data_IF_232500450011
#
_entry.id   IF_232500450011
#
_cell.length_a   1.000
_cell.length_b   1.000
_cell.length_c   1.000
_cell.angle_alpha   90.00
_cell.angle_beta   90.00
_cell.angle_gamma   90.00
#
_symmetry.space_group_name_H-M   'P 1'
#
loop_
_entity.id
_entity.type
_entity.pdbx_description
1 polymer ?
#
# COMPACT_ATOMS: atom_id res chain seq x y z
N UNK A 1 4.35 -5.07 12.53
CA UNK A 1 4.99 -6.07 11.55
C UNK A 1 6.26 -6.31 12.27
N UNK A 2 7.04 -4.99 13.04
CA UNK A 2 8.35 -5.05 13.50
C UNK A 2 8.24 -6.16 14.59
N UNK A 3 7.48 -7.06 15.45
CA UNK A 3 7.58 -7.43 16.50
C UNK A 3 6.55 -8.68 16.50
N UNK A 4 6.15 -8.90 15.22
CA UNK A 4 5.71 -10.47 14.79
C UNK A 4 6.41 -11.35 14.55
N UNK A 5 5.87 -12.46 15.20
CA UNK A 5 7.14 -13.43 15.32
C UNK A 5 6.83 -14.15 13.61
N UNK A 6 5.83 -13.91 13.56
CA UNK A 6 6.02 -14.03 11.52
C UNK A 6 6.78 -13.14 10.26
N UNK A 7 6.62 -11.65 10.90
CA UNK A 7 6.96 -11.31 9.69
C UNK A 7 8.30 -10.18 10.73
N UNK A 8 8.43 -10.29 11.69
CA UNK A 8 9.90 -9.75 12.27
C UNK A 8 11.27 -10.13 10.93
N UNK A 9 11.50 -11.34 10.44
CA UNK A 9 12.33 -11.72 10.14
C UNK A 9 12.21 -10.87 8.72
N UNK A 10 11.49 -10.74 7.94
CA UNK A 10 11.32 -10.49 6.50
C UNK A 10 11.45 -9.01 6.75
N UNK A 11 10.71 -8.42 7.94
CA UNK A 11 11.08 -7.00 8.00
C UNK A 11 12.17 -6.27 8.41
N UNK A 12 13.30 -7.41 9.00
CA UNK A 12 14.40 -6.89 9.28
C UNK A 12 15.38 -7.22 7.70
N UNK A 13 15.13 -8.69 7.04
CA UNK A 13 15.89 -8.36 5.87
C UNK A 13 15.30 -8.69 4.41
N UNK A 14 14.15 -8.44 4.56
CA UNK A 14 13.53 -8.90 3.12
C UNK A 14 12.32 -7.94 3.23
N UNK A 15 12.82 -6.20 2.97
CA UNK A 15 12.04 -5.41 2.32
C UNK A 15 12.09 -5.32 1.01
N UNK A 16 10.39 -4.76 0.41
CA UNK A 16 10.74 -4.33 -0.88
C UNK A 16 9.75 -2.94 -1.22
N UNK A 17 10.07 -2.67 -2.76
CA UNK A 17 9.12 -1.29 -2.59
C UNK A 17 7.96 -1.75 -3.34
N UNK A 18 6.47 -1.90 -3.81
CA UNK A 18 5.56 -2.05 -4.64
C UNK A 18 5.11 -0.87 -5.20
N UNK A 19 5.70 -0.99 -6.48
CA UNK A 19 5.01 0.45 -7.20
C UNK A 19 3.42 -0.10 -7.65
N UNK A 20 3.08 1.34 -7.73
CA UNK A 20 1.50 1.04 -7.91
C UNK A 20 0.82 2.76 -8.34
N UNK A 21 -0.33 2.64 -9.04
CA UNK A 21 -0.96 3.68 -9.44
C UNK A 21 -1.97 4.41 -8.38
N UNK A 22 -2.22 3.13 -7.74
CA UNK A 22 -3.49 3.69 -6.46
C UNK A 22 -3.75 2.40 -6.01
N UNK A 23 -4.77 2.39 -4.96
CA UNK A 23 -5.29 1.49 -4.61
C UNK A 23 -6.85 1.83 -4.73
N UNK A 24 -7.40 0.37 -4.19
CA UNK A 24 -9.07 0.29 -3.65
C UNK A 24 -9.53 0.03 -2.97
N UNK A 25 -10.36 1.13 -2.74
CA UNK A 25 -10.73 0.70 -0.66
C UNK A 25 -12.62 0.86 -1.18
N UNK A 26 -13.31 0.08 -0.25
CA UNK A 26 -14.76 0.27 -0.19
C UNK A 26 -15.84 0.97 0.60
N UNK A 27 -16.25 2.04 0.51
CA UNK A 27 -17.11 2.69 1.25
C UNK A 27 -18.34 2.24 1.53
N UNK A 28 -18.81 1.45 2.53
CA UNK A 28 -20.39 1.45 3.05
C UNK A 28 -21.17 2.58 2.96
N UNK A 29 -22.16 2.33 1.70
CA UNK A 29 -23.33 3.24 1.82
C UNK A 29 -24.60 2.79 1.40
N UNK A 30 -25.91 2.86 2.49
CA UNK A 30 -26.64 2.48 2.35
C UNK A 30 -26.72 0.89 2.48
N UNK A 31 -25.74 0.04 3.06
CA UNK A 31 -25.60 -1.36 3.08
C UNK A 31 -25.11 -1.91 1.79
N UNK A 32 -24.73 -0.97 1.03
CA UNK A 32 -23.81 -1.33 -0.27
C UNK A 32 -22.33 -0.91 0.12
N UNK A 33 -21.60 -1.51 -0.86
CA UNK A 33 -20.01 -0.82 -1.07
C UNK A 33 -20.04 -0.24 -2.30
N UNK A 34 -19.14 1.19 -2.26
CA UNK A 34 -18.83 1.56 -3.16
C UNK A 34 -17.41 1.50 -3.64
N UNK A 35 -16.85 1.08 -4.19
CA UNK A 35 -15.87 0.98 -4.69
C UNK A 35 -15.23 2.58 -5.01
N UNK A 36 -14.18 2.75 -4.60
CA UNK A 36 -12.95 4.33 -4.70
C UNK A 36 -11.72 3.42 -4.88
N UNK A 37 -11.45 4.58 -5.79
CA UNK A 37 -9.52 4.48 -6.60
C UNK A 37 -9.06 5.67 -5.64
N UNK A 38 -8.20 5.24 -5.34
CA UNK A 38 -7.34 6.09 -4.08
C UNK A 38 -5.56 6.54 -4.86
N UNK A 39 -5.16 7.70 -5.06
CA UNK A 39 -4.07 8.01 -5.45
C UNK A 39 -3.24 9.15 -5.14
N UNK A 40 -2.00 9.32 -5.59
CA UNK A 40 -1.44 10.86 -5.47
C UNK A 40 -2.18 11.66 -6.65
N UNK A 41 -2.76 12.66 -5.52
CA UNK A 41 -3.02 14.28 -6.85
C UNK A 41 -2.09 14.54 -7.87
N UNK A 42 -1.14 14.51 -7.87
CA UNK A 42 -0.06 14.57 -8.95
C UNK A 42 0.38 13.32 -9.93
N UNK A 43 -0.62 12.02 -9.58
CA UNK A 43 -0.71 11.20 -10.73
C UNK A 43 0.87 10.66 -10.56
N UNK A 44 1.57 10.78 -10.27
CA UNK A 44 3.18 9.88 -9.46
C UNK A 44 2.49 8.72 -8.97
N UNK A 45 3.42 7.63 -9.10
CA UNK A 45 3.29 6.29 -8.45
C UNK A 45 3.51 6.47 -7.38
N UNK A 46 2.59 5.63 -6.41
CA UNK A 46 3.24 5.15 -5.26
C UNK A 46 4.21 4.50 -4.82
N UNK A 47 5.13 4.14 -4.08
CA UNK A 47 5.84 3.14 -3.30
C UNK A 47 5.93 2.85 -1.96
N UNK A 48 4.99 1.61 -1.94
CA UNK A 48 4.29 1.01 -0.89
C UNK A 48 5.19 0.09 -0.25
N UNK A 49 5.26 0.38 1.05
CA UNK A 49 6.63 -0.40 1.78
C UNK A 49 5.99 -1.97 1.81
N UNK A 50 6.85 -2.86 1.34
CA UNK A 50 6.57 -4.01 1.13
C UNK A 50 7.19 -5.08 2.17
N UNK A 51 7.18 -6.43 2.68
CA UNK A 51 7.93 -7.35 3.08
C UNK A 51 7.92 -8.66 2.11
N UNK A 52 8.81 -9.62 1.36
CA UNK A 52 8.68 -10.92 0.94
C UNK A 52 9.76 -11.73 2.05
N UNK A 53 9.36 -13.04 1.54
CA UNK A 53 9.73 -14.17 2.17
C UNK A 53 9.79 -15.40 0.92
N UNK A 54 10.82 -16.03 0.95
CA UNK A 54 10.35 -17.53 0.08
C UNK A 54 9.55 -18.10 0.83
N UNK A 55 8.01 -19.01 -0.03
CA UNK A 55 7.35 -19.91 0.40
C UNK A 55 7.37 -21.63 0.41
N UNK A 56 7.03 -22.32 1.13
CA UNK A 56 7.39 -23.17 0.86
C UNK A 56 6.70 -23.82 -0.60
N UNK A 57 7.20 -24.39 -1.72
CA UNK A 57 7.07 -24.48 -2.64
C UNK A 57 8.05 -23.46 -4.07
N UNK A 58 8.75 -22.66 -3.65
CA UNK A 58 9.70 -22.40 -4.26
C UNK A 58 9.24 -21.06 -4.90
N UNK A 59 8.15 -20.29 -5.00
CA UNK A 59 7.79 -19.41 -5.45
C UNK A 59 7.80 -18.02 -4.19
N UNK A 60 8.22 -16.37 -4.36
CA UNK A 60 8.61 -16.36 -3.47
C UNK A 60 6.99 -15.35 -3.15
N UNK A 61 6.72 -14.96 -1.80
CA UNK A 61 5.51 -14.20 -1.55
C UNK A 61 5.97 -12.77 -1.05
N UNK A 62 4.82 -12.05 -1.24
CA UNK A 62 5.31 -10.68 -0.63
C UNK A 62 3.69 -10.22 0.03
N UNK A 63 3.93 -9.58 1.30
CA UNK A 63 2.96 -8.28 1.56
C UNK A 63 3.18 -7.31 1.84
N UNK A 64 2.03 -6.14 1.57
CA UNK A 64 2.03 -5.08 1.37
C UNK A 64 2.19 -4.19 3.25
N UNK A 65 2.51 -3.56 3.63
CA UNK A 65 2.68 -3.03 5.10
C UNK A 65 1.75 -1.94 5.10
N UNK A 66 0.38 -2.37 6.12
CA UNK A 66 -0.27 -1.55 6.28
C UNK A 66 -0.02 -0.39 7.28
N UNK A 67 -1.24 0.80 7.76
CA UNK A 67 -0.67 1.64 8.74
C UNK A 67 -2.10 2.13 8.95
N UNK A 68 -2.98 2.93 9.90
CA UNK A 68 -4.24 3.40 10.22
C UNK A 68 -4.23 4.83 9.19
N UNK A 69 -5.55 4.62 8.39
CA UNK A 69 -5.75 5.69 7.55
C UNK A 69 -5.17 7.15 8.07
N UNK A 70 -4.62 8.12 7.13
CA UNK A 70 -4.81 9.37 7.17
C UNK A 70 -5.51 10.18 6.34
N UNK A 71 -5.84 11.67 6.03
CA UNK A 71 -5.70 12.32 5.06
C UNK A 71 -7.50 11.99 4.57
N UNK A 72 -7.58 11.91 3.61
CA UNK A 72 -8.74 11.42 2.32
C UNK A 72 -8.78 9.73 2.37
N UNK A 73 -8.21 9.26 3.04
CA UNK A 73 -8.02 7.50 3.33
C UNK A 73 -9.02 7.44 4.43
N UNK A 74 -9.07 8.03 5.38
CA UNK A 74 -9.78 7.87 6.35
C UNK A 74 -11.43 8.30 6.40
N UNK A 75 -11.89 8.80 5.24
CA UNK A 75 -13.41 8.91 5.04
C UNK A 75 -13.67 7.58 4.32
N UNK A 76 -12.81 6.40 3.76
CA UNK A 76 -13.38 5.56 3.53
C UNK A 76 -13.22 3.95 4.40
N UNK A 77 -12.21 4.21 5.00
CA UNK A 77 -11.06 3.07 5.55
C UNK A 77 -10.48 3.76 6.83
N UNK A 78 -10.33 2.58 7.86
CA UNK A 78 -9.99 2.71 8.79
C UNK A 78 -8.11 2.35 8.25
N UNK A 79 -7.57 2.16 7.45
CA UNK A 79 -6.29 1.12 7.50
C UNK A 79 -6.23 1.59 6.10
N UNK A 80 -4.52 2.08 5.73
CA UNK A 80 -4.21 2.16 4.22
C UNK A 80 -2.97 1.48 3.99
N UNK A 81 -2.38 1.51 2.71
CA UNK A 81 -0.93 1.10 2.85
C UNK A 81 -0.01 1.73 3.04
N UNK A 82 1.06 1.60 3.93
CA UNK A 82 2.02 2.47 3.57
C UNK A 82 2.86 2.97 2.36
N UNK A 83 2.42 3.83 2.01
CA UNK A 83 3.33 4.75 1.30
C UNK A 83 4.20 5.19 2.13
N UNK A 84 5.56 5.22 1.04
CA UNK A 84 6.44 6.13 1.85
C UNK A 84 7.12 7.12 0.87
N UNK A 85 7.67 8.14 1.29
CA UNK A 85 8.20 9.62 0.46
C UNK A 85 9.16 9.51 -0.22
N UNK A 86 10.10 9.93 -1.01
CA UNK A 86 11.07 10.06 -1.85
C UNK A 86 12.19 9.82 -0.83
N UNK A 87 12.69 10.23 0.05
CA UNK A 87 13.88 10.34 1.09
C UNK A 87 13.95 8.81 1.34
N UNK A 88 12.55 8.43 1.89
CA UNK A 88 12.86 7.06 2.40
C UNK A 88 13.20 5.67 1.80
N UNK A 89 13.22 5.98 0.57
CA UNK A 89 13.14 4.56 -0.60
C UNK A 89 14.13 4.17 -0.71
N UNK A 90 15.54 4.94 -0.59
CA UNK A 90 16.49 3.76 -0.63
C UNK A 90 17.22 3.81 0.75
N UNK A 91 17.05 4.01 1.89
CA UNK A 91 17.20 3.65 3.06
C UNK A 91 16.16 1.70 3.66
N UNK A 92 15.37 2.13 3.09
CA UNK A 92 14.17 0.95 3.18
C UNK A 92 14.66 -0.10 2.39
N UNK A 93 15.33 -0.16 0.84
CA UNK A 93 15.80 -1.40 0.77
C UNK A 93 17.30 -1.63 1.08
N UNK A 94 17.85 -0.56 1.86
CA UNK A 94 19.04 -1.23 2.13
C UNK A 94 19.29 -2.64 3.24
N UNK A 95 20.45 -3.91 2.60
CA UNK A 95 20.26 -4.47 3.28
C UNK A 95 21.00 -4.70 4.59
N UNK A 96 22.10 -3.77 4.53
CA UNK A 96 22.82 -3.54 6.02
C UNK A 96 21.77 -2.98 7.15
N UNK A 97 20.98 -2.22 6.45
CA UNK A 97 19.93 -1.95 7.81
C UNK A 97 18.74 -2.69 8.42
N UNK A 98 19.38 -3.77 8.99
CA UNK A 98 18.46 -4.56 9.90
C UNK A 98 17.86 -4.53 11.45
N UNK A 99 18.55 -3.56 12.04
CA UNK A 99 18.00 -3.04 13.00
C UNK A 99 16.47 -2.62 13.16
N UNK A 100 15.45 -3.38 13.93
CA UNK A 100 14.17 -2.70 13.51
C UNK A 100 13.84 -1.20 13.72
N UNK A 101 14.31 -0.95 14.91
CA UNK A 101 14.32 0.00 15.34
C UNK A 101 14.33 1.38 14.56
N UNK A 102 15.53 1.21 14.52
CA UNK A 102 16.24 2.07 13.02
C UNK A 102 15.72 2.55 11.67
N UNK A 103 14.74 1.14 11.26
CA UNK A 103 13.95 0.68 10.02
C UNK A 103 12.57 1.48 10.55
N UNK A 104 12.24 1.46 11.59
CA UNK A 104 11.02 2.64 11.66
C UNK A 104 11.48 3.96 11.96
N UNK A 105 12.12 4.39 11.62
CA UNK A 105 12.72 5.44 12.23
C UNK A 105 13.09 6.23 10.99
N UNK A 106 13.47 5.90 10.15
CA UNK A 106 14.25 5.99 8.64
C UNK A 106 12.95 6.09 7.38
N UNK A 107 12.11 4.91 8.02
CA UNK A 107 10.86 4.69 6.77
C UNK A 107 9.83 5.95 7.33
N UNK A 108 10.08 7.12 6.37
CA UNK A 108 8.95 8.21 6.17
C UNK A 108 7.82 8.20 5.67
N UNK A 109 6.43 8.17 6.34
CA UNK A 109 5.21 8.30 5.31
C UNK A 109 5.15 9.17 4.12
N UNK A 110 4.45 8.82 3.76
CA UNK A 110 4.13 9.79 2.18
C UNK A 110 3.20 10.69 2.93
N UNK A 111 3.28 12.12 3.00
CA UNK A 111 2.31 12.84 2.92
C UNK A 111 0.94 12.77 2.42
N UNK A 112 -0.24 12.45 3.71
CA UNK A 112 -1.38 12.12 3.39
C UNK A 112 -2.49 12.77 2.60
N UNK A 113 -1.73 14.22 3.01
CA UNK A 113 -2.59 15.36 2.11
C UNK A 113 -2.42 15.11 0.24
N UNK A 114 -1.21 14.59 0.36
CA UNK A 114 -0.93 14.65 -1.36
C UNK A 114 -2.12 12.88 -1.97
N UNK A 115 -2.82 12.43 -0.81
CA UNK A 115 -3.49 11.35 -1.70
C UNK A 115 -5.14 11.73 -1.62
N UNK A 116 -5.55 11.89 -2.88
CA UNK A 116 -7.38 11.92 -3.21
C UNK A 116 -7.86 10.68 -3.99
N UNK A 117 -8.75 10.65 -4.04
CA UNK A 117 -9.53 9.52 -4.17
C UNK A 117 -11.18 9.92 -4.86
N UNK A 118 -11.56 9.07 -5.30
CA UNK A 118 -13.00 9.42 -5.78
C UNK A 118 -14.06 8.04 -6.15
N UNK A 119 -14.80 7.98 -6.50
CA UNK A 119 -15.94 6.48 -6.66
C UNK A 119 -15.90 5.72 -7.78
N UNK A 120 -15.45 4.67 -8.18
CA UNK A 120 -15.80 3.94 -9.27
C UNK A 120 -16.59 2.82 -9.82
N UNK A 121 -16.48 2.69 -11.13
CA UNK A 121 -17.22 1.45 -11.00
C UNK A 121 -17.10 0.28 -10.31
N UNK A 122 -18.64 -0.40 -10.15
CA UNK A 122 -18.81 -1.62 -9.29
C UNK A 122 -17.85 -2.88 -10.14
N UNK A 123 -17.75 -2.35 -11.71
CA UNK A 123 -16.98 -3.44 -11.82
C UNK A 123 -15.18 -3.78 -11.84
N UNK A 124 -14.62 -3.53 -11.05
CA UNK A 124 -14.06 -3.73 -10.37
C UNK A 124 -13.87 -4.79 -9.41
N UNK A 125 -14.72 -4.83 -8.49
CA UNK A 125 -15.48 -6.33 -8.46
C UNK A 125 -15.06 -7.58 -9.01
N UNK A 126 -14.36 -7.33 -10.10
CA UNK A 126 -14.82 -8.85 -11.30
C UNK A 126 -13.06 -8.59 -11.66
N UNK A 127 -12.32 -9.74 -11.00
CA UNK A 127 -11.24 -9.87 -11.55
C UNK A 127 -10.77 -9.92 -12.83
N UNK A 128 -11.71 -10.56 -13.99
CA UNK A 128 -11.66 -10.48 -15.03
C UNK A 128 -11.64 -9.38 -16.05
N UNK A 129 -11.62 -7.97 -15.28
CA UNK A 129 -11.65 -6.97 -16.34
C UNK A 129 -9.97 -6.01 -16.08
N UNK A 130 -9.31 -6.61 -15.81
CA UNK A 130 -7.95 -6.01 -15.50
C UNK A 130 -7.64 -5.36 -16.58
N UNK A 131 -7.58 -5.50 -18.04
CA UNK A 131 -7.05 -4.93 -18.88
C UNK A 131 -7.93 -3.59 -19.06
N UNK A 132 -9.16 -2.86 -18.88
CA UNK A 132 -10.13 -2.29 -18.92
C UNK A 132 -9.19 -0.84 -17.91
N UNK A 133 -8.48 0.05 -18.50
CA UNK A 133 -8.04 1.47 -17.84
C UNK A 133 -9.13 2.15 -17.33
N UNK A 134 -9.97 2.02 -17.86
CA UNK A 134 -11.10 3.13 -17.29
C UNK A 134 -12.31 2.44 -16.05
N UNK A 135 -11.28 1.59 -15.67
CA UNK A 135 -11.78 0.82 -14.11
C UNK A 135 -11.65 1.85 -12.85
N UNK A 136 -10.63 3.06 -12.69
CA UNK A 136 -9.99 4.14 -12.48
C UNK A 136 -10.57 5.09 -12.40
N UNK A 137 -11.56 5.19 -13.69
CA UNK A 137 -12.07 6.64 -14.14
C UNK A 137 -13.81 6.44 -12.57
N UNK A 138 -13.75 8.50 -12.42
CA UNK A 138 -15.16 8.39 -11.64
C UNK A 138 -16.34 8.01 -12.16
N UNK A 139 -17.11 7.16 -11.30
CA UNK A 139 -18.13 6.40 -11.89
C UNK A 139 -19.72 7.46 -12.35
#
# INVERSE_FOLDING_TARGET
>A
MATSNYFKGAFAHHRCLIPADGWYEWLPVDGKKQPHFLCREDREPLWLAGIWAERAGGTPGCAIITEPARGAAKEIHTRMPLALDAESLEPWLDPHLTDRETIRNVGHHLDAELITHWPVSTRVNRPGNDEDAALINPA
#
